data_IF_794555329655
#
_entry.id   IF_794555329655
#
_cell.length_a   1.000
_cell.length_b   1.000
_cell.length_c   1.000
_cell.angle_alpha   90.00
_cell.angle_beta   90.00
_cell.angle_gamma   90.00
#
_symmetry.space_group_name_H-M   'P 1'
#
loop_
_entity.id
_entity.type
_entity.pdbx_description
1 polymer ?
#
# COMPACT_ATOMS: atom_id res chain seq x y z
N UNK A 1 -16.14 -3.57 -0.10
CA UNK A 1 -15.56 -3.99 1.32
C UNK A 1 -14.42 -2.81 1.73
N UNK A 2 -13.72 -2.04 2.70
CA UNK A 2 -12.14 -1.51 2.76
C UNK A 2 -11.77 -3.15 3.73
N UNK A 3 -10.71 -3.26 3.26
CA UNK A 3 -9.89 -4.63 3.89
C UNK A 3 -9.39 -4.39 5.43
N UNK A 4 -9.92 -3.01 6.03
CA UNK A 4 -10.18 -2.75 7.08
C UNK A 4 -11.48 -2.89 7.94
N UNK A 5 -12.25 -3.15 7.76
CA UNK A 5 -13.43 -3.08 7.73
C UNK A 5 -14.16 -4.54 8.31
N UNK A 6 -12.86 -5.44 8.72
CA UNK A 6 -13.31 -6.86 9.23
C UNK A 6 -13.41 -6.65 10.92
N UNK A 7 -14.86 -6.94 10.85
CA UNK A 7 -14.70 -6.70 12.13
C UNK A 7 -14.79 -7.82 13.73
N UNK A 8 -13.39 -8.47 14.03
CA UNK A 8 -13.22 -9.47 14.91
C UNK A 8 -13.74 -8.72 15.96
N UNK A 9 -15.13 -9.24 16.85
CA UNK A 9 -15.51 -8.83 18.16
C UNK A 9 -14.76 -6.67 18.58
N UNK A 10 -13.70 -6.38 19.00
CA UNK A 10 -13.72 -5.15 19.07
C UNK A 10 -13.37 -4.08 18.32
N UNK A 11 -13.66 -3.77 16.94
CA UNK A 11 -13.68 -2.99 15.60
C UNK A 11 -12.68 -3.47 14.67
N UNK A 12 -12.18 -2.48 13.85
CA UNK A 12 -11.33 -2.47 12.86
C UNK A 12 -10.56 -2.84 12.73
N UNK A 13 -9.72 -3.31 12.48
CA UNK A 13 -8.09 -3.17 11.78
C UNK A 13 -7.35 -2.31 11.65
N UNK A 14 -6.55 -2.16 13.11
CA UNK A 14 -5.73 -0.92 12.18
C UNK A 14 -4.77 -0.63 10.65
N UNK A 15 -4.53 -1.75 10.39
CA UNK A 15 -4.21 -1.98 9.11
C UNK A 15 -4.30 -3.28 8.61
N UNK A 16 -4.45 -3.14 7.18
CA UNK A 16 -4.69 -4.07 6.33
C UNK A 16 -3.41 -4.00 5.21
N UNK A 17 -2.53 -5.12 4.74
CA UNK A 17 -2.19 -5.43 3.92
C UNK A 17 -1.99 -6.50 2.92
N UNK A 18 -1.91 -6.80 1.64
CA UNK A 18 -1.57 -7.84 0.73
C UNK A 18 -0.32 -8.73 1.77
N UNK A 19 -0.40 -9.96 1.61
CA UNK A 19 1.17 -10.97 1.81
C UNK A 19 2.12 -10.39 0.87
N UNK A 20 3.41 -11.00 0.63
CA UNK A 20 4.25 -11.01 0.14
C UNK A 20 3.91 -11.69 -1.35
N UNK A 21 4.13 -10.45 -2.54
CA UNK A 21 3.03 -10.98 -4.12
C UNK A 21 3.89 -11.96 -4.83
N UNK A 22 3.24 -12.81 -5.51
CA UNK A 22 3.88 -13.85 -5.92
C UNK A 22 4.06 -13.38 -7.52
N UNK A 23 3.45 -12.65 -7.53
CA UNK A 23 3.80 -11.54 -9.29
C UNK A 23 5.50 -10.21 -8.75
N UNK A 24 6.13 -10.35 -9.23
CA UNK A 24 7.03 -9.58 -8.83
C UNK A 24 6.29 -7.99 -9.51
N UNK A 25 5.84 -7.87 -10.47
CA UNK A 25 4.98 -6.76 -10.89
C UNK A 25 3.99 -5.88 -10.89
N UNK A 26 3.54 -6.30 -9.46
CA UNK A 26 1.90 -6.03 -9.15
C UNK A 26 1.88 -4.74 -8.27
N UNK A 27 1.34 -3.62 -8.47
CA UNK A 27 1.11 -2.94 -7.66
C UNK A 27 -0.26 -2.75 -7.02
N UNK A 28 -0.58 -2.51 -5.56
CA UNK A 28 -1.28 -3.01 -4.79
C UNK A 28 -1.63 -1.82 -4.53
N UNK A 29 -3.20 -1.03 -4.61
CA UNK A 29 -3.70 0.16 -4.18
C UNK A 29 -4.74 0.08 -2.72
N UNK A 30 -4.24 0.63 -1.51
CA UNK A 30 -5.06 -0.11 -0.55
C UNK A 30 -6.06 0.96 0.02
N UNK A 31 -6.92 1.65 0.51
CA UNK A 31 -7.41 2.87 1.14
C UNK A 31 -6.44 2.61 3.09
N UNK A 32 -6.12 3.91 2.87
CA UNK A 32 -5.61 4.12 4.05
C UNK A 32 -6.51 4.27 5.20
N UNK A 33 -6.83 3.08 6.36
CA UNK A 33 -7.07 3.38 7.54
C UNK A 33 -7.33 4.28 7.97
N UNK A 34 -6.63 5.21 8.19
CA UNK A 34 -6.81 6.90 9.10
C UNK A 34 -7.06 7.80 8.01
N UNK A 35 -6.64 7.76 6.98
CA UNK A 35 -7.08 8.78 5.93
C UNK A 35 -7.76 8.14 4.81
N UNK A 36 -9.25 8.64 5.09
CA UNK A 36 -10.20 8.10 4.23
C UNK A 36 -10.07 8.76 2.32
N UNK A 37 -9.05 9.64 2.14
CA UNK A 37 -8.82 9.92 0.98
C UNK A 37 -7.45 9.93 0.70
N UNK A 38 -6.94 9.02 1.55
CA UNK A 38 -5.20 8.20 1.51
C UNK A 38 -5.33 6.94 0.86
N UNK A 39 -4.56 6.86 0.09
CA UNK A 39 -3.91 5.86 -0.66
C UNK A 39 -2.91 5.12 -0.24
N UNK A 40 -2.72 3.82 0.42
CA UNK A 40 -1.37 3.07 0.43
C UNK A 40 -1.13 2.53 -0.93
N UNK A 41 0.38 2.27 -1.05
CA UNK A 41 0.67 1.42 -2.33
C UNK A 41 1.46 1.01 -1.98
N UNK A 42 1.69 -0.86 -2.43
CA UNK A 42 2.33 -1.83 -1.88
C UNK A 42 2.79 -2.12 -3.98
N UNK A 43 4.45 -1.82 -3.83
CA UNK A 43 5.05 -2.08 -4.84
C UNK A 43 5.83 -3.00 -4.94
N UNK A 44 5.79 -4.19 -5.84
CA UNK A 44 7.48 -5.35 -5.95
C UNK A 44 8.07 -4.62 -6.74
N UNK A 45 9.64 -3.84 -6.60
CA UNK A 45 10.64 -3.68 -7.80
C UNK A 45 11.55 -4.48 -7.11
N UNK A 46 12.42 -4.25 -8.69
CA UNK A 46 13.80 -4.99 -8.76
C UNK A 46 14.73 -4.26 -7.70
N UNK A 47 16.36 -4.49 -7.36
CA UNK A 47 16.73 -3.41 -6.48
C UNK A 47 16.94 -2.05 -7.15
N UNK A 48 17.93 -2.51 -8.48
CA UNK A 48 18.06 -1.14 -9.19
C UNK A 48 16.71 -0.30 -9.53
N UNK A 49 15.62 -0.80 -9.69
CA UNK A 49 14.60 0.30 -10.06
C UNK A 49 13.97 0.74 -8.53
N UNK A 50 14.28 0.35 -7.63
CA UNK A 50 13.79 1.04 -6.07
C UNK A 50 14.13 2.32 -6.16
N UNK A 51 15.61 3.05 -6.20
CA UNK A 51 16.39 3.94 -6.41
C UNK A 51 15.82 5.00 -7.39
N UNK A 52 15.58 4.55 -8.37
CA UNK A 52 14.94 5.39 -9.54
C UNK A 52 13.62 5.87 -9.16
N UNK A 53 13.04 4.73 -9.09
CA UNK A 53 11.18 5.01 -8.58
C UNK A 53 11.13 6.02 -7.32
N UNK A 54 11.99 5.60 -6.15
CA UNK A 54 11.65 6.57 -4.95
C UNK A 54 12.21 8.25 -5.48
N UNK A 55 13.55 8.39 -6.16
CA UNK A 55 13.27 9.51 -6.64
C UNK A 55 12.53 10.16 -8.18
N UNK A 56 12.08 9.44 -8.66
CA UNK A 56 10.89 10.07 -9.60
C UNK A 56 9.55 10.56 -8.78
N UNK A 57 8.93 9.48 -7.74
CA UNK A 57 7.38 9.55 -7.61
C UNK A 57 7.91 10.15 -6.37
N UNK A 58 8.49 10.34 -5.54
CA UNK A 58 8.71 11.51 -4.49
C UNK A 58 8.51 12.88 -4.47
N UNK A 59 9.38 12.95 -6.05
CA UNK A 59 10.17 14.59 -6.08
C UNK A 59 8.83 15.37 -6.62
N UNK A 60 7.64 14.16 -7.03
CA UNK A 60 6.70 15.22 -7.86
C UNK A 60 5.28 15.45 -6.32
N UNK A 61 5.79 14.76 -5.52
CA UNK A 61 4.88 14.98 -3.92
C UNK A 61 4.51 16.72 -2.98
N UNK A 62 5.54 17.37 -3.71
CA UNK A 62 5.58 18.63 -2.81
C UNK A 62 4.32 19.49 -3.37
#
# INVERSE_FOLDING_TARGET
MPFYKVGFLHGDAAYASPMVTPIPQAAYLMQNPNDPAGIDVRIGLLPPSLDAFSRYFLINVQ
#
